data_IF_761334015226
#
_entry.id   IF_761334015226
#
_cell.length_a   1.000
_cell.length_b   1.000
_cell.length_c   1.000
_cell.angle_alpha   90.00
_cell.angle_beta   90.00
_cell.angle_gamma   90.00
#
_symmetry.space_group_name_H-M   'P 1'
#
loop_
_entity.id
_entity.type
_entity.pdbx_description
1 polymer ?
#
# COMPACT_ATOMS: atom_id res chain seq x y z
N UNK A 1 -11.27 -3.05 -9.10
CA UNK A 1 -12.33 -2.36 -8.85
C UNK A 1 -12.06 -1.57 -8.01
N UNK A 2 -11.77 -1.24 -6.87
CA UNK A 2 -11.67 -0.55 -5.46
C UNK A 2 -10.78 0.71 -6.15
N UNK A 3 -9.92 0.58 -7.17
CA UNK A 3 -9.03 1.71 -7.45
C UNK A 3 -9.83 2.77 -8.61
N UNK A 4 -10.91 2.08 -8.83
CA UNK A 4 -11.56 3.27 -9.92
C UNK A 4 -12.33 4.20 -8.49
N UNK A 5 -12.83 3.07 -7.74
CA UNK A 5 -13.65 4.30 -6.64
C UNK A 5 -13.07 4.61 -5.81
N UNK A 6 -11.68 4.90 -5.43
CA UNK A 6 -10.37 5.63 -4.82
C UNK A 6 -10.48 7.13 -5.67
N UNK A 7 -10.15 6.37 -7.20
CA UNK A 7 -9.92 7.75 -8.21
C UNK A 7 -10.88 8.88 -8.05
N UNK A 8 -12.87 7.89 -7.86
CA UNK A 8 -13.33 8.98 -8.47
C UNK A 8 -14.01 9.70 -6.84
N UNK A 9 -13.59 9.35 -5.87
CA UNK A 9 -14.30 9.24 -4.07
C UNK A 9 -12.70 10.11 -3.43
N UNK A 10 -11.77 10.30 -4.10
CA UNK A 10 -10.76 11.04 -3.47
C UNK A 10 -9.91 11.72 -4.80
N UNK A 11 -9.57 12.92 -3.99
CA UNK A 11 -8.67 13.99 -5.25
C UNK A 11 -7.04 13.34 -5.93
N UNK A 12 -6.53 12.21 -5.02
CA UNK A 12 -5.45 11.92 -5.48
C UNK A 12 -5.57 10.37 -5.02
N UNK A 13 -6.07 9.68 -4.84
CA UNK A 13 -5.84 8.16 -3.93
C UNK A 13 -6.30 7.17 -5.13
N UNK A 14 -5.35 6.09 -4.72
CA UNK A 14 -5.42 5.02 -5.44
C UNK A 14 -5.03 4.04 -4.95
N UNK A 15 -5.10 2.90 -5.01
CA UNK A 15 -4.53 1.68 -4.90
C UNK A 15 -3.24 1.29 -5.35
N UNK A 16 -2.39 0.84 -4.42
CA UNK A 16 -1.00 0.53 -4.42
C UNK A 16 -0.20 -0.70 -4.77
N UNK A 17 0.45 -0.98 -5.61
CA UNK A 17 1.06 -2.30 -6.05
C UNK A 17 2.07 -2.21 -4.48
N UNK A 18 3.01 -3.51 -4.66
CA UNK A 18 3.79 -3.86 -3.79
C UNK A 18 5.43 -2.80 -3.90
N UNK A 19 5.01 -2.50 -5.50
CA UNK A 19 6.35 -1.91 -5.41
C UNK A 19 6.27 -0.35 -5.19
N UNK A 20 5.34 -0.05 -5.06
CA UNK A 20 4.97 1.48 -4.67
C UNK A 20 4.83 1.85 -3.37
N UNK A 21 4.50 0.20 -2.76
CA UNK A 21 4.29 -0.01 -1.39
C UNK A 21 6.01 -0.04 -0.64
N UNK A 22 6.89 -0.63 -1.29
CA UNK A 22 8.51 -0.58 -1.52
C UNK A 22 8.60 0.49 -1.28
N UNK A 23 8.72 1.40 -2.21
CA UNK A 23 9.12 3.00 -2.54
C UNK A 23 8.77 3.95 -1.10
N UNK A 24 7.42 3.96 -1.51
CA UNK A 24 7.15 4.77 -0.13
C UNK A 24 7.57 4.54 1.44
N UNK A 25 7.63 3.46 1.66
CA UNK A 25 8.21 2.80 3.26
C UNK A 25 9.44 2.78 3.18
N UNK A 26 10.86 2.87 2.29
CA UNK A 26 11.64 2.90 1.66
C UNK A 26 12.09 4.24 2.08
N UNK A 27 11.15 5.42 1.27
CA UNK A 27 11.49 7.03 0.90
C UNK A 27 11.51 7.53 3.30
N UNK A 28 10.27 6.84 3.38
CA UNK A 28 9.85 7.08 4.74
C UNK A 28 11.15 6.59 6.22
N UNK A 29 11.95 5.50 5.77
CA UNK A 29 13.10 5.46 6.55
C UNK A 29 13.05 4.20 7.32
N UNK A 30 11.60 3.14 6.59
CA UNK A 30 12.06 1.67 7.29
C UNK A 30 12.71 1.02 6.53
N UNK A 31 13.37 0.35 7.15
CA UNK A 31 15.08 -0.48 6.67
C UNK A 31 14.20 -1.95 6.44
N UNK A 32 13.20 -2.44 6.35
CA UNK A 32 12.45 -3.42 6.15
C UNK A 32 10.83 -3.40 6.26
N UNK A 33 10.64 -4.35 5.73
CA UNK A 33 8.69 -4.86 5.44
C UNK A 33 8.42 -6.26 4.77
N UNK A 34 7.14 -6.22 5.57
CA UNK A 34 6.33 -7.55 4.69
C UNK A 34 4.99 -7.27 5.11
N UNK A 35 4.41 -7.50 3.25
CA UNK A 35 3.39 -7.16 3.05
C UNK A 35 2.84 -8.58 3.51
N UNK A 36 1.83 -9.13 3.95
CA UNK A 36 1.11 -10.69 4.02
C UNK A 36 -0.43 -10.67 3.34
N UNK A 37 -0.90 -10.78 2.46
CA UNK A 37 -2.84 -10.89 1.90
C UNK A 37 -3.02 -11.89 2.51
N UNK A 38 -4.48 -11.12 3.03
CA UNK A 38 -5.22 -11.73 3.81
C UNK A 38 -6.41 -12.37 3.12
N UNK A 39 -7.42 -13.08 3.29
CA UNK A 39 -8.76 -13.69 3.29
C UNK A 39 -9.44 -12.02 2.62
N UNK A 40 -9.00 -11.18 2.16
CA UNK A 40 -9.70 -9.92 1.74
C UNK A 40 -9.09 -9.21 0.75
N UNK A 41 -9.79 -8.23 0.20
CA UNK A 41 -9.03 -7.05 -0.96
C UNK A 41 -7.72 -6.35 -0.36
N UNK A 42 -7.89 -6.39 1.10
CA UNK A 42 -6.94 -5.27 2.06
C UNK A 42 -5.73 -6.62 2.02
N UNK A 43 -4.28 -5.62 2.58
CA UNK A 43 -3.53 -6.74 2.96
C UNK A 43 -2.57 -6.25 4.23
N UNK A 44 -2.20 -6.98 5.09
CA UNK A 44 -1.22 -6.32 6.26
C UNK A 44 -0.05 -6.15 6.15
N UNK A 45 0.44 -4.55 6.55
CA UNK A 45 1.97 -4.40 6.32
C UNK A 45 2.94 -4.13 7.81
N UNK A 46 3.48 -4.89 7.53
CA UNK A 46 4.67 -4.58 8.66
C UNK A 46 5.55 -3.95 8.42
N UNK A 47 6.12 -2.51 8.90
CA UNK A 47 7.15 -1.81 8.71
C UNK A 47 8.24 -1.98 10.08
N UNK A 48 9.22 -1.81 9.59
CA UNK A 48 9.93 -1.93 10.95
C UNK A 48 11.25 -0.76 10.42
N UNK A 49 11.80 -0.13 12.13
CA UNK A 49 12.97 0.53 11.53
C UNK A 49 14.00 0.30 10.78
#
# INVERSE_FOLDING_TARGET
MLDMVMLAHTNTGKERTLKEWGYVLGEAGFSRYTITPIHTVQSVIQAFP
#
